data_IF_162317474362
#
_entry.id   IF_162317474362
#
_cell.length_a   1.000
_cell.length_b   1.000
_cell.length_c   1.000
_cell.angle_alpha   90.00
_cell.angle_beta   90.00
_cell.angle_gamma   90.00
#
_symmetry.space_group_name_H-M   'P 1'
#
loop_
_entity.id
_entity.type
_entity.pdbx_description
1 polymer ?
#
# COMPACT_ATOMS: atom_id res chain seq x y z
N UNK A 1 5.57 8.94 -5.70
CA UNK A 1 4.79 9.31 -6.01
C UNK A 1 5.21 9.16 -7.79
N UNK A 2 5.96 9.56 -8.29
CA UNK A 2 6.32 9.14 -9.82
C UNK A 2 5.83 7.91 -10.18
N UNK A 3 6.15 6.53 -9.36
CA UNK A 3 6.21 5.03 -9.13
C UNK A 3 4.84 4.33 -9.29
N UNK A 4 3.80 5.55 -8.95
CA UNK A 4 2.71 4.72 -8.84
C UNK A 4 1.85 4.37 -10.33
N UNK A 5 2.42 5.68 -11.53
CA UNK A 5 1.55 5.33 -12.23
C UNK A 5 1.82 3.82 -13.03
N UNK A 6 3.66 3.42 -12.53
CA UNK A 6 4.18 2.25 -13.20
C UNK A 6 3.69 1.03 -12.48
N UNK A 7 3.59 1.45 -11.37
CA UNK A 7 2.62 0.29 -10.46
C UNK A 7 1.00 -0.08 -10.80
N UNK A 8 0.58 0.75 -10.54
CA UNK A 8 -0.85 0.93 -11.54
C UNK A 8 -0.85 -0.27 -12.99
N UNK A 9 0.38 0.34 -13.85
CA UNK A 9 -0.06 -0.34 -15.18
C UNK A 9 0.46 -1.76 -15.00
N UNK A 10 1.83 -1.92 -14.69
CA UNK A 10 2.06 -3.53 -14.44
C UNK A 10 1.28 -4.18 -14.01
N UNK A 11 0.71 -3.77 -12.27
CA UNK A 11 -0.16 -5.05 -12.17
C UNK A 11 -1.87 -5.20 -13.03
N UNK A 12 -2.23 -3.77 -13.28
CA UNK A 12 -3.49 -4.12 -14.24
C UNK A 12 -3.01 -4.73 -15.40
N UNK A 13 -1.97 -5.21 -15.98
CA UNK A 13 -1.66 -6.39 -16.89
C UNK A 13 -1.73 -7.58 -16.43
N UNK A 14 -0.99 -7.55 -15.33
CA UNK A 14 -1.34 -9.17 -14.58
C UNK A 14 -2.39 -9.64 -13.73
N UNK A 15 -3.76 -8.74 -14.74
CA UNK A 15 -4.92 -9.18 -14.35
C UNK A 15 -5.15 -10.43 -14.40
N UNK A 16 -5.66 -11.38 -13.05
CA UNK A 16 -6.33 -12.42 -12.95
C UNK A 16 -7.58 -13.40 -13.69
N UNK A 17 -8.11 -12.02 -14.25
CA UNK A 17 -9.70 -12.21 -14.31
C UNK A 17 -9.63 -11.41 -16.10
N UNK A 18 -8.65 -11.85 -16.91
CA UNK A 18 -8.38 -10.99 -18.14
C UNK A 18 -9.75 -11.89 -18.93
N UNK A 19 -10.91 -11.98 -18.64
CA UNK A 19 -11.56 -13.10 -19.36
C UNK A 19 -13.37 -12.29 -18.99
N UNK A 20 -13.52 -11.24 -18.23
CA UNK A 20 -14.53 -10.29 -17.20
C UNK A 20 -14.52 -9.37 -16.62
N UNK A 21 -13.09 -8.79 -16.49
CA UNK A 21 -12.63 -7.14 -16.63
C UNK A 21 -11.98 -6.94 -17.36
N UNK A 22 -12.16 -5.52 -17.99
CA UNK A 22 -11.21 -4.54 -18.84
C UNK A 22 -10.34 -4.21 -18.42
N UNK A 23 -9.39 -4.29 -18.81
CA UNK A 23 -7.82 -3.57 -18.24
C UNK A 23 -8.26 -2.00 -17.47
N UNK A 24 -8.96 -1.21 -18.63
CA UNK A 24 -9.33 0.14 -17.82
C UNK A 24 -9.88 -0.09 -16.42
N UNK A 25 -11.09 -1.21 -16.37
CA UNK A 25 -11.41 -1.47 -14.90
C UNK A 25 -10.67 -1.75 -14.16
N UNK A 26 -9.49 -2.38 -14.20
CA UNK A 26 -8.48 -2.85 -13.48
C UNK A 26 -7.28 -1.34 -13.31
N UNK A 27 -7.27 -0.01 -14.52
CA UNK A 27 -6.77 0.43 -13.96
C UNK A 27 -6.99 1.45 -12.77
N UNK A 28 -8.77 1.46 -13.55
CA UNK A 28 -9.73 2.19 -12.29
C UNK A 28 -9.68 2.26 -11.01
N UNK A 29 -9.49 0.83 -10.23
CA UNK A 29 -9.31 0.00 -9.14
C UNK A 29 -8.54 0.18 -8.57
N UNK A 30 -6.54 0.27 -9.63
CA UNK A 30 -5.91 0.90 -8.23
C UNK A 30 -5.71 2.22 -8.46
N UNK A 31 -6.41 3.01 -9.35
CA UNK A 31 -6.62 4.38 -9.28
C UNK A 31 -6.80 4.72 -7.80
N UNK A 32 -8.56 3.86 -7.84
CA UNK A 32 -9.49 3.93 -6.38
C UNK A 32 -8.76 3.74 -4.90
N UNK A 33 -8.16 2.62 -5.36
CA UNK A 33 -7.28 1.78 -4.10
C UNK A 33 -6.31 3.04 -3.18
N UNK A 34 -5.67 3.51 -4.57
CA UNK A 34 -4.78 4.51 -4.03
C UNK A 34 -4.99 5.79 -2.51
N UNK A 35 -5.83 6.25 -3.13
CA UNK A 35 -6.25 7.28 -1.90
C UNK A 35 -6.75 6.43 -0.72
N UNK A 36 -8.09 5.31 -1.16
CA UNK A 36 -8.64 4.22 0.17
C UNK A 36 -7.14 3.57 0.42
N UNK A 37 -6.42 3.06 0.04
CA UNK A 37 -5.14 2.88 0.87
C UNK A 37 -4.15 3.59 2.07
N UNK A 38 -4.41 5.18 1.25
CA UNK A 38 -3.84 6.12 1.92
C UNK A 38 -4.66 5.98 2.89
N UNK A 39 -5.58 6.67 2.91
CA UNK A 39 -6.59 6.81 4.18
C UNK A 39 -6.55 5.91 5.62
N UNK A 40 -6.38 4.50 5.02
CA UNK A 40 -6.33 3.93 5.69
C UNK A 40 -4.62 3.31 6.97
N UNK A 41 -3.61 3.73 5.81
CA UNK A 41 -2.18 3.67 6.28
C UNK A 41 -2.12 5.39 7.32
N UNK A 42 -2.99 6.40 7.07
CA UNK A 42 -2.82 7.38 7.59
C UNK A 42 -3.16 7.34 8.96
N UNK A 43 -4.65 7.20 9.43
CA UNK A 43 -5.30 6.04 10.39
C UNK A 43 -4.46 4.98 11.36
N UNK A 44 -3.76 4.22 10.31
CA UNK A 44 -3.14 2.85 11.04
C UNK A 44 -1.62 4.12 11.59
N UNK A 45 -1.03 5.09 11.14
CA UNK A 45 0.20 5.66 11.68
C UNK A 45 -0.33 6.24 12.57
N UNK A 46 -1.97 7.31 12.69
CA UNK A 46 -1.68 8.11 13.74
C UNK A 46 -2.28 7.25 14.82
N UNK A 47 -2.81 6.60 14.45
CA UNK A 47 -3.14 5.37 15.95
C UNK A 47 -1.83 4.87 16.69
N UNK A 48 -0.69 4.65 15.78
CA UNK A 48 0.78 4.56 16.21
C UNK A 48 1.40 5.72 16.70
N UNK A 49 0.86 6.77 16.65
CA UNK A 49 1.42 7.78 17.91
C UNK A 49 2.26 8.59 16.95
N UNK A 50 1.54 8.92 15.20
CA UNK A 50 1.86 9.71 13.90
C UNK A 50 1.78 11.27 14.74
N UNK A 51 2.32 12.44 14.54
CA UNK A 51 1.64 13.62 15.16
C UNK A 51 0.37 14.11 13.99
N UNK A 52 -0.69 14.38 15.10
CA UNK A 52 -1.41 14.86 13.61
C UNK A 52 -1.75 16.84 14.09
N UNK A 53 -0.99 17.38 12.76
CA UNK A 53 -1.21 18.86 12.38
C UNK A 53 -0.94 18.89 11.17
N UNK A 54 -1.11 20.19 10.80
CA UNK A 54 -0.99 20.57 9.39
C UNK A 54 0.50 20.79 8.84
N UNK A 55 1.16 20.94 9.41
CA UNK A 55 2.84 20.71 9.27
C UNK A 55 3.19 19.80 9.31
N UNK A 56 3.06 18.62 9.74
CA UNK A 56 3.38 17.29 8.88
C UNK A 56 2.32 16.22 8.37
N UNK A 57 1.05 16.75 8.56
CA UNK A 57 0.17 16.86 6.97
C UNK A 57 0.48 15.77 6.08
N UNK A 58 1.65 16.48 4.77
CA UNK A 58 2.12 16.38 3.47
C UNK A 58 3.09 15.21 3.87
N UNK A 59 3.94 15.17 5.00
CA UNK A 59 5.02 14.02 5.24
C UNK A 59 4.13 12.82 5.46
N UNK A 60 3.03 12.78 6.51
CA UNK A 60 2.02 11.26 6.39
C UNK A 60 1.52 11.09 5.34
N UNK A 61 0.93 11.76 4.40
CA UNK A 61 0.44 11.93 3.38
C UNK A 61 1.45 11.48 2.55
N UNK A 62 2.22 11.89 2.07
CA UNK A 62 3.38 11.40 1.20
C UNK A 62 3.52 9.54 1.58
N UNK A 63 4.07 9.37 2.89
CA UNK A 63 4.09 7.87 3.48
C UNK A 63 3.12 7.45 3.35
N UNK A 64 1.58 7.65 3.40
CA UNK A 64 0.31 6.87 3.67
C UNK A 64 0.15 6.65 2.11
N UNK A 65 0.10 7.58 1.21
CA UNK A 65 0.63 7.30 -0.70
C UNK A 65 1.29 6.21 -0.57
N UNK A 66 2.63 5.98 -0.18
CA UNK A 66 3.56 5.34 -0.65
C UNK A 66 3.28 3.88 -0.65
N UNK A 67 2.98 4.30 1.06
CA UNK A 67 2.25 2.67 1.52
C UNK A 67 1.28 2.14 0.97
N UNK A 68 0.22 2.79 0.48
CA UNK A 68 -0.95 2.28 -0.48
C UNK A 68 -0.43 1.93 -1.43
N UNK A 69 0.54 2.19 -2.02
CA UNK A 69 0.92 2.10 -3.64
C UNK A 69 1.74 0.55 -3.63
N UNK A 70 2.51 0.66 -2.56
CA UNK A 70 3.31 -1.15 -2.21
C UNK A 70 2.05 -1.81 -1.54
N UNK A 71 1.39 -1.41 -1.12
CA UNK A 71 -0.05 -2.64 -0.41
C UNK A 71 -1.20 -2.88 -1.05
N UNK A 72 -2.04 -1.64 -0.92
CA UNK A 72 -3.38 -2.41 -1.77
C UNK A 72 -3.41 -1.88 -3.00
N UNK A 73 -2.61 -0.77 -3.91
CA UNK A 73 -2.49 -1.22 -5.24
C UNK A 73 -2.56 -2.09 -6.28
N UNK A 74 -1.26 -3.21 -5.85
CA UNK A 74 -1.18 -4.23 -6.45
C UNK A 74 -2.20 -5.25 -6.20
N UNK A 75 -2.47 -5.47 -4.90
CA UNK A 75 -3.83 -6.24 -4.68
C UNK A 75 -5.30 -5.56 -5.02
N UNK A 76 -5.24 -4.52 -5.08
CA UNK A 76 -6.82 -4.50 -5.83
C UNK A 76 -6.67 -4.11 -7.61
N UNK A 77 -5.56 -3.83 -8.07
CA UNK A 77 -5.82 -4.11 -9.91
C UNK A 77 -5.46 -5.67 -9.91
N UNK A 78 -5.00 -6.85 -9.74
CA UNK A 78 -4.60 -7.68 -9.47
C UNK A 78 -5.74 -8.33 -9.17
N UNK A 79 -6.86 -8.69 -8.27
CA UNK A 79 -7.75 -9.33 -7.49
C UNK A 79 -9.04 -8.44 -7.26
N UNK A 80 -9.01 -7.46 -7.63
CA UNK A 80 -10.26 -6.51 -7.63
C UNK A 80 -10.04 -6.45 -6.06
N UNK A 81 -11.72 -6.18 -6.14
CA UNK A 81 -12.83 -6.84 -4.39
C UNK A 81 -12.76 -8.12 -3.97
N UNK A 82 -12.15 -8.80 -4.64
CA UNK A 82 -12.35 -10.37 -4.07
C UNK A 82 -11.66 -10.55 -2.59
N UNK A 83 -12.38 -10.23 -1.43
CA UNK A 83 -12.14 -10.30 0.00
C UNK A 83 -11.47 -12.02 0.17
N UNK A 84 -11.56 -12.78 -0.38
CA UNK A 84 -11.26 -14.15 -0.14
C UNK A 84 -9.29 -14.07 -0.34
N UNK A 85 -9.66 -13.30 -1.83
CA UNK A 85 -7.68 -13.17 -2.32
C UNK A 85 -7.35 -12.53 -1.59
N UNK A 86 -7.49 -11.67 -0.51
CA UNK A 86 -6.96 -10.91 -0.17
C UNK A 86 -6.46 -11.03 1.22
N UNK A 87 -7.55 -12.00 1.41
CA UNK A 87 -7.23 -12.68 3.36
C UNK A 87 -6.19 -13.50 2.77
N UNK A 88 -6.13 -14.47 2.03
CA UNK A 88 -5.13 -15.49 1.63
C UNK A 88 -3.90 -15.01 1.21
N UNK A 89 -4.00 -13.73 0.79
CA UNK A 89 -2.21 -13.65 0.60
C UNK A 89 -1.84 -12.62 1.75
N UNK A 90 -2.56 -11.57 2.10
CA UNK A 90 -2.13 -11.23 3.75
C UNK A 90 -2.08 -11.82 4.64
N UNK A 91 -3.18 -12.60 5.09
CA UNK A 91 -3.10 -13.24 6.19
C UNK A 91 -2.65 -14.60 6.27
N UNK A 92 -3.19 -15.25 5.51
CA UNK A 92 -2.27 -16.68 5.00
C UNK A 92 -1.07 -16.95 4.56
N UNK A 93 -0.68 -15.76 4.10
CA UNK A 93 0.92 -15.89 3.31
C UNK A 93 0.14 -17.22 2.35
N UNK A 94 -0.38 -17.76 1.84
CA UNK A 94 -0.91 -18.71 0.97
C UNK A 94 -0.57 -18.38 -0.90
N UNK A 95 1.01 -18.29 -0.97
CA UNK A 95 1.35 -17.95 -2.61
C UNK A 95 1.00 -19.23 -3.28
N UNK A 96 -0.20 -18.98 -4.50
CA UNK A 96 -0.32 -20.03 -5.16
C UNK A 96 0.62 -19.84 -6.59
N UNK A 97 0.55 -18.29 -6.99
CA UNK A 97 1.56 -18.33 -7.81
C UNK A 97 2.44 -17.06 -7.95
N UNK A 98 3.14 -16.91 -9.12
CA UNK A 98 4.36 -15.71 -9.09
C UNK A 98 3.85 -14.27 -9.43
N UNK A 99 2.75 -13.91 -9.45
CA UNK A 99 2.10 -12.69 -8.99
C UNK A 99 1.68 -12.46 -7.73
N UNK A 100 1.51 -13.42 -6.67
CA UNK A 100 1.08 -13.68 -5.92
C UNK A 100 2.48 -13.17 -4.84
N UNK A 101 3.69 -13.62 -5.21
CA UNK A 101 4.61 -13.59 -4.68
C UNK A 101 5.03 -11.89 -5.12
N UNK A 102 4.91 -11.37 -6.38
CA UNK A 102 5.46 -10.22 -6.94
C UNK A 102 4.63 -9.06 -5.93
N UNK A 103 3.32 -9.54 -5.00
CA UNK A 103 2.33 -8.31 -4.22
C UNK A 103 3.04 -8.67 -3.34
N UNK A 104 3.21 -9.90 -2.30
CA UNK A 104 3.71 -10.08 -0.87
C UNK A 104 4.70 -9.59 -0.92
N UNK A 105 5.75 -9.76 -1.46
CA UNK A 105 7.20 -9.33 -1.08
C UNK A 105 7.20 -7.86 -1.18
N UNK A 106 6.44 -7.01 -2.15
CA UNK A 106 7.19 -5.44 -1.66
C UNK A 106 5.97 -4.88 -0.93
N UNK A 107 5.13 -5.73 -0.65
CA UNK A 107 4.24 -5.03 0.76
C UNK A 107 5.02 -5.35 1.96
N UNK A 108 4.97 -6.92 2.49
CA UNK A 108 5.86 -6.74 3.47
C UNK A 108 7.05 -6.00 4.14
N UNK A 109 7.68 -6.16 2.74
CA UNK A 109 9.21 -5.42 2.89
C UNK A 109 8.64 -4.17 2.59
N UNK A 110 7.67 -3.33 2.52
CA UNK A 110 7.08 -1.46 3.07
C UNK A 110 6.67 -1.34 4.17
N UNK A 111 6.43 -2.40 4.60
CA UNK A 111 5.77 -2.72 6.43
C UNK A 111 6.31 -2.91 7.24
N UNK A 112 8.09 -3.92 7.05
CA UNK A 112 9.16 -3.91 7.89
C UNK A 112 9.89 -2.86 7.89
N UNK A 113 10.28 -2.09 6.79
CA UNK A 113 10.59 -1.06 6.83
C UNK A 113 10.08 0.10 7.13
N UNK A 114 9.11 0.47 7.14
CA UNK A 114 8.38 1.37 8.07
C UNK A 114 8.39 1.03 9.45
N UNK A 115 7.89 -0.01 9.37
CA UNK A 115 8.67 -0.30 11.27
C UNK A 115 9.67 0.01 11.87
N UNK A 116 11.01 -0.52 11.14
CA UNK A 116 12.39 -0.28 11.00
C UNK A 116 12.72 1.29 11.21
N UNK A 117 12.23 2.23 10.17
CA UNK A 117 12.05 3.79 10.36
C UNK A 117 11.30 4.23 11.31
N UNK A 118 10.12 3.61 12.17
CA UNK A 118 9.77 4.00 13.20
C UNK A 118 10.68 3.84 14.34
N UNK A 119 11.16 2.89 14.27
CA UNK A 119 12.26 2.58 15.24
C UNK A 119 13.03 3.83 16.45
N UNK A 120 13.41 4.41 15.29
CA UNK A 120 14.60 5.69 15.92
C UNK A 120 13.95 6.74 16.16
N UNK A 121 12.60 6.77 15.98
CA UNK A 121 11.70 7.71 16.70
C UNK A 121 11.75 8.54 17.99
N UNK A 122 11.36 7.14 19.11
CA UNK A 122 11.02 6.74 20.24
C UNK A 122 12.95 7.63 21.09
N UNK A 123 13.36 7.51 20.42
CA UNK A 123 15.31 7.95 20.56
C UNK A 123 15.62 9.54 20.36
N UNK A 124 14.81 10.04 19.08
CA UNK A 124 14.99 11.34 19.01
C UNK A 124 13.95 12.31 19.75
N UNK A 125 13.08 11.85 21.00
CA UNK A 125 11.71 12.65 21.14
C UNK A 125 12.17 14.29 21.94
N UNK A 126 13.53 14.46 22.01
CA UNK A 126 13.92 15.63 22.94
C UNK A 126 15.02 16.52 22.14
N UNK A 127 14.52 16.32 20.44
CA UNK A 127 15.51 17.52 19.58
C UNK A 127 14.36 18.54 19.10
N UNK A 128 15.00 20.14 19.17
CA UNK A 128 13.78 21.07 19.12
C UNK A 128 14.28 21.34 17.86
N UNK A 129 14.50 21.07 16.88
CA UNK A 129 14.83 21.68 15.56
C UNK A 129 13.64 20.96 14.76
N UNK A 130 12.54 20.26 14.76
CA UNK A 130 11.53 19.59 14.09
C UNK A 130 10.54 20.63 14.22
#
# INVERSE_FOLDING_TARGET
>A
LIEVPVVILTYSFFQKDMKQSSYLKAVARGLLALPVGAIVNALGAIALGAPVGTRYFVRTLNWSLLMSAFTVVPAASVYGSSWTDWHRIFAQTKLIGSVDYMICLPAHGAVIGAWFGAWPMPLDWERTWQ
#
